data_IF_128794946957
#
_entry.id   IF_128794946957
#
_cell.length_a   1.000
_cell.length_b   1.000
_cell.length_c   1.000
_cell.angle_alpha   90.00
_cell.angle_beta   90.00
_cell.angle_gamma   90.00
#
_symmetry.space_group_name_H-M   'P 1'
#
loop_
_entity.id
_entity.type
_entity.pdbx_description
1 polymer ?
#
# COMPACT_ATOMS: atom_id res chain seq x y z
N UNK A 1 6.60 13.64 -1.94
CA UNK A 1 6.20 13.72 -0.47
C UNK A 1 6.99 12.40 0.50
N UNK A 2 7.20 11.99 1.69
CA UNK A 2 6.95 11.54 1.93
C UNK A 2 6.59 10.67 2.51
N UNK A 3 6.33 8.88 2.53
CA UNK A 3 5.54 7.86 3.16
C UNK A 3 6.24 6.96 4.16
N UNK A 4 5.88 6.64 5.11
CA UNK A 4 6.88 5.62 6.30
C UNK A 4 6.42 4.27 5.53
N UNK A 5 7.06 3.45 5.26
CA UNK A 5 6.82 2.01 4.95
C UNK A 5 7.58 1.40 6.45
N UNK A 6 6.77 0.29 6.30
CA UNK A 6 7.35 -1.34 7.25
C UNK A 6 7.64 -2.57 5.96
N UNK A 7 8.99 -2.75 6.38
CA UNK A 7 9.61 -3.82 5.60
C UNK A 7 10.11 -5.22 6.76
N UNK A 8 9.54 -5.83 5.97
CA UNK A 8 9.72 -7.03 6.89
C UNK A 8 10.16 -8.08 6.18
N UNK A 9 11.79 -8.88 6.26
CA UNK A 9 12.72 -9.13 5.61
C UNK A 9 12.57 -11.15 6.14
N UNK A 10 11.86 -11.77 4.63
CA UNK A 10 11.30 -13.32 4.90
C UNK A 10 12.52 -14.22 4.12
N UNK A 11 12.21 -15.66 4.30
CA UNK A 11 13.20 -16.58 3.23
C UNK A 11 12.71 -16.54 1.74
N UNK A 12 11.72 -15.33 1.59
CA UNK A 12 11.40 -15.14 -0.12
C UNK A 12 11.77 -13.97 -0.25
N UNK A 13 12.47 -13.43 0.20
CA UNK A 13 12.55 -11.97 -0.04
C UNK A 13 12.85 -10.57 1.10
N UNK A 14 11.92 -9.80 0.68
CA UNK A 14 11.65 -8.35 1.46
C UNK A 14 10.30 -8.15 1.43
N UNK A 15 8.98 -8.48 2.10
CA UNK A 15 7.85 -7.78 2.19
C UNK A 15 7.70 -6.47 2.49
N UNK A 16 6.80 -5.23 1.90
CA UNK A 16 6.60 -3.86 2.45
C UNK A 16 5.41 -3.57 2.32
N UNK A 17 5.01 -2.61 3.38
CA UNK A 17 3.89 -2.28 3.38
C UNK A 17 3.84 -0.68 3.75
N UNK A 18 2.84 0.45 3.48
CA UNK A 18 2.52 1.39 3.80
C UNK A 18 1.12 1.64 5.36
N UNK A 19 1.61 1.83 6.41
CA UNK A 19 0.61 1.47 7.44
C UNK A 19 -0.60 2.68 6.96
N UNK A 20 -0.33 3.77 6.72
CA UNK A 20 -1.24 5.12 5.89
C UNK A 20 -1.91 4.87 5.43
N UNK A 21 -2.16 3.81 4.14
CA UNK A 21 -2.44 3.49 3.48
C UNK A 21 -2.97 2.25 3.53
N UNK A 22 -4.20 1.58 3.81
CA UNK A 22 -4.48 0.20 3.86
C UNK A 22 -4.50 -0.10 2.97
N UNK A 23 -3.89 -1.57 2.55
CA UNK A 23 -4.11 -2.94 1.22
C UNK A 23 -2.73 -1.93 0.33
N UNK A 24 -2.19 -0.77 0.87
CA UNK A 24 -0.67 -0.66 0.10
C UNK A 24 0.31 -1.75 0.32
N UNK A 25 0.21 -2.72 0.09
CA UNK A 25 1.60 -3.50 0.36
C UNK A 25 2.42 -3.88 -1.32
N UNK A 26 3.78 -4.40 -1.18
CA UNK A 26 4.40 -4.98 -2.64
C UNK A 26 5.78 -5.39 -1.75
N UNK A 27 6.67 -6.14 -2.87
CA UNK A 27 7.46 -7.04 -2.24
C UNK A 27 8.88 -6.79 -3.27
N UNK A 28 9.79 -7.50 -2.89
CA UNK A 28 10.82 -7.40 -3.84
C UNK A 28 12.05 -8.49 -3.44
N UNK A 29 13.11 -8.82 -4.38
CA UNK A 29 13.91 -9.71 -3.84
C UNK A 29 14.95 -9.20 -3.01
N UNK A 30 15.46 -7.84 -2.58
CA UNK A 30 16.28 -7.07 -2.67
C UNK A 30 15.60 -6.17 -1.46
N UNK A 31 15.92 -5.49 -0.47
CA UNK A 31 15.46 -4.43 -0.04
C UNK A 31 15.17 -2.71 -1.06
N UNK A 32 16.52 -2.87 -1.96
CA UNK A 32 16.22 -1.73 -2.88
C UNK A 32 15.28 -2.07 -3.49
N UNK A 33 14.74 -2.84 -4.68
CA UNK A 33 13.80 -3.42 -5.20
C UNK A 33 12.15 -3.25 -4.36
N UNK A 34 12.14 -3.80 -3.10
CA UNK A 34 10.77 -3.67 -2.39
C UNK A 34 10.41 -2.41 -2.12
N UNK A 35 11.85 -1.21 -1.59
CA UNK A 35 11.46 -0.19 -1.52
C UNK A 35 11.28 0.65 -3.05
N UNK A 36 11.53 0.15 -4.36
CA UNK A 36 11.46 0.85 -5.65
C UNK A 36 10.04 0.87 -5.47
N UNK A 37 9.08 -0.95 -5.74
CA UNK A 37 8.22 -1.19 -5.97
C UNK A 37 7.23 -0.95 -4.97
N UNK A 38 7.26 -0.35 -4.11
CA UNK A 38 6.13 0.12 -2.78
C UNK A 38 6.22 1.51 -3.21
N UNK A 39 7.01 2.22 -4.20
CA UNK A 39 6.87 3.70 -4.63
C UNK A 39 5.78 3.70 -5.34
N UNK A 40 6.06 3.05 -6.41
CA UNK A 40 4.58 2.56 -7.12
C UNK A 40 3.47 2.30 -7.02
N UNK A 41 3.78 1.44 -6.09
CA UNK A 41 2.16 1.22 -5.44
C UNK A 41 1.43 1.91 -4.76
N UNK A 42 2.23 3.08 -3.89
CA UNK A 42 1.79 4.33 -3.27
C UNK A 42 0.85 5.27 -4.40
N UNK A 43 1.77 5.37 -5.40
CA UNK A 43 1.66 6.43 -6.38
C UNK A 43 -0.21 5.99 -7.37
N UNK A 44 -0.04 4.34 -7.52
CA UNK A 44 -0.92 3.69 -8.20
C UNK A 44 -2.38 3.83 -7.07
N UNK A 45 -1.80 3.61 -5.55
CA UNK A 45 -2.91 4.23 -4.40
C UNK A 45 -3.33 4.99 -4.53
N UNK A 46 -2.59 5.97 -4.75
CA UNK A 46 -3.18 7.72 -4.86
C UNK A 46 -3.72 8.31 -5.87
N UNK A 47 -3.45 7.85 -6.82
CA UNK A 47 -4.33 8.15 -8.12
C UNK A 47 -5.91 7.47 -8.29
N UNK A 48 -5.96 5.92 -7.19
CA UNK A 48 -7.31 5.20 -7.40
C UNK A 48 -7.96 6.21 -6.42
N UNK A 49 -7.56 6.77 -5.16
CA UNK A 49 -8.35 7.56 -4.36
C UNK A 49 -8.72 8.61 -5.01
N UNK A 50 -8.06 9.48 -5.95
CA UNK A 50 -8.69 10.69 -6.43
C UNK A 50 -9.77 10.27 -7.65
N UNK A 51 -9.56 9.35 -8.07
CA UNK A 51 -10.80 8.49 -8.80
C UNK A 51 -12.11 8.25 -8.41
N UNK A 52 -11.78 7.44 -6.87
CA UNK A 52 -12.65 7.07 -6.23
C UNK A 52 -13.94 7.92 -5.58
N UNK A 53 -12.94 9.09 -5.21
CA UNK A 53 -14.08 10.43 -4.54
C UNK A 53 -15.22 10.75 -5.59
N UNK A 54 -15.35 10.23 -6.51
CA UNK A 54 -16.42 10.16 -7.12
C UNK A 54 -17.58 9.32 -6.70
N UNK A 55 -17.57 8.22 -6.23
CA UNK A 55 -18.56 7.37 -6.20
C UNK A 55 -19.62 8.09 -5.00
N UNK A 56 -20.49 6.81 -4.38
CA UNK A 56 -21.41 7.12 -3.47
C UNK A 56 -21.40 6.72 -2.37
N UNK A 57 -20.81 7.70 -1.10
CA UNK A 57 -20.39 6.36 -0.08
C UNK A 57 -21.98 5.75 0.72
N UNK A 58 -21.89 4.21 1.25
CA UNK A 58 -22.95 3.99 2.07
C UNK A 58 -22.31 3.00 3.22
N UNK A 59 -23.11 3.02 4.21
CA UNK A 59 -22.80 2.71 5.42
C UNK A 59 -23.37 1.43 5.44
N UNK A 60 -22.20 0.44 6.14
CA UNK A 60 -23.05 -0.97 6.29
C UNK A 60 -22.48 -1.44 7.39
N UNK A 61 -23.77 -1.72 8.50
CA UNK A 61 -23.66 -2.08 9.68
C UNK A 61 -22.83 -3.28 9.77
N UNK A 62 -22.09 -3.56 10.95
CA UNK A 62 -21.48 -5.34 10.43
C UNK A 62 -21.07 -5.60 12.17
N UNK A 63 -22.12 -6.40 12.44
CA UNK A 63 -22.35 -7.52 14.09
C UNK A 63 -20.61 -7.98 14.13
N UNK A 64 -19.95 -7.45 15.52
CA UNK A 64 -18.69 -8.13 15.80
C UNK A 64 -19.10 -9.10 16.96
#
# INVERSE_FOLDING_TARGET
MKYPVVVHKSEFGYDVHCPLLKGCHSQGDTLEEALVNIQDAIHMYLEMVAEEESGKLYEVEVAV
#
